data_IF_993051595148
#
_entry.id   IF_993051595148
#
_cell.length_a   1.000
_cell.length_b   1.000
_cell.length_c   1.000
_cell.angle_alpha   90.00
_cell.angle_beta   90.00
_cell.angle_gamma   90.00
#
_symmetry.space_group_name_H-M   'P 1'
#
loop_
_entity.id
_entity.type
_entity.pdbx_description
1 polymer ?
#
# COMPACT_ATOMS: atom_id res chain seq x y z
N UNK A 1 -58.66 17.34 51.06
CA UNK A 1 -58.08 18.00 49.80
C UNK A 1 -56.65 17.97 48.75
N UNK A 2 -56.68 17.06 48.44
CA UNK A 2 -54.83 16.74 48.06
C UNK A 2 -54.55 17.54 47.14
N UNK A 3 -53.67 18.45 46.83
CA UNK A 3 -53.09 19.41 45.65
C UNK A 3 -52.31 18.27 44.60
N UNK A 4 -52.38 18.36 43.39
CA UNK A 4 -51.51 18.02 42.25
C UNK A 4 -50.74 18.94 41.89
N UNK A 5 -49.53 19.08 41.85
CA UNK A 5 -48.65 20.01 40.94
C UNK A 5 -48.17 18.87 39.59
N UNK A 6 -48.09 19.28 38.69
CA UNK A 6 -47.52 18.42 37.88
C UNK A 6 -46.45 19.40 37.07
N UNK A 7 -45.33 19.11 37.02
CA UNK A 7 -44.27 19.81 36.50
C UNK A 7 -44.42 19.26 35.07
N UNK A 8 -44.64 20.49 34.31
CA UNK A 8 -43.71 20.55 32.71
C UNK A 8 -42.11 21.03 32.25
N UNK A 9 -41.52 20.38 31.82
CA UNK A 9 -40.29 20.15 31.41
C UNK A 9 -39.57 19.88 30.26
N UNK A 10 -39.33 20.62 29.09
CA UNK A 10 -38.94 20.56 28.47
C UNK A 10 -39.22 19.67 27.38
N UNK A 11 -39.26 20.32 25.55
CA UNK A 11 -39.05 20.06 24.71
C UNK A 11 -38.35 21.13 23.72
N UNK A 12 -37.29 21.26 23.93
CA UNK A 12 -36.22 21.85 22.61
C UNK A 12 -35.25 20.41 23.06
N UNK A 13 -35.07 19.69 21.36
CA UNK A 13 -34.51 18.42 21.26
C UNK A 13 -34.92 18.21 19.52
N UNK A 14 -34.86 19.00 18.50
CA UNK A 14 -35.38 18.84 17.28
C UNK A 14 -33.86 19.30 16.45
N UNK A 15 -32.98 19.44 16.59
CA UNK A 15 -32.11 19.82 15.30
C UNK A 15 -30.59 19.46 15.58
N UNK A 16 -30.89 18.39 16.24
CA UNK A 16 -28.75 17.77 16.27
C UNK A 16 -29.24 16.18 15.91
N UNK A 17 -29.83 15.76 14.90
CA UNK A 17 -29.72 14.12 14.24
C UNK A 17 -29.43 14.29 13.01
N UNK A 18 -29.64 15.93 11.97
CA UNK A 18 -29.27 15.53 10.95
C UNK A 18 -27.90 16.39 10.32
N UNK A 19 -26.70 16.23 11.23
CA UNK A 19 -25.49 16.73 11.01
C UNK A 19 -24.43 14.93 10.93
N UNK A 20 -25.21 14.70 11.51
CA UNK A 20 -24.31 13.04 11.82
C UNK A 20 -24.61 12.62 10.29
N UNK A 21 -25.64 12.43 10.02
CA UNK A 21 -26.18 11.36 8.30
C UNK A 21 -25.58 12.21 7.39
N UNK A 22 -25.29 13.66 7.26
CA UNK A 22 -25.06 14.25 6.19
C UNK A 22 -22.87 14.20 6.17
N UNK A 23 -22.13 13.64 7.49
CA UNK A 23 -21.10 13.23 7.23
C UNK A 23 -20.77 11.95 6.67
N UNK A 24 -22.00 10.79 6.99
CA UNK A 24 -21.64 9.78 6.09
C UNK A 24 -21.73 9.27 5.10
N UNK A 25 -22.30 10.55 4.18
CA UNK A 25 -22.62 11.07 2.49
C UNK A 25 -21.26 11.26 1.55
N UNK A 26 -19.89 11.38 2.69
CA UNK A 26 -19.10 11.43 1.61
C UNK A 26 -18.57 9.85 1.57
N UNK A 27 -19.11 9.35 0.01
CA UNK A 27 -18.86 7.87 -0.06
C UNK A 27 -17.41 7.18 0.45
N UNK A 28 -17.67 6.83 1.25
CA UNK A 28 -16.17 5.92 1.93
C UNK A 28 -15.71 5.47 0.71
N UNK A 29 -14.43 5.64 0.18
CA UNK A 29 -13.90 5.25 -0.84
C UNK A 29 -12.98 3.95 -0.32
N UNK A 30 -13.52 3.24 -1.36
CA UNK A 30 -13.07 1.59 -1.18
C UNK A 30 -11.48 1.41 -0.32
N UNK A 31 -11.39 0.91 0.76
CA UNK A 31 -10.27 0.71 1.07
C UNK A 31 -9.21 -0.37 0.12
N UNK A 32 -7.66 0.07 0.29
CA UNK A 32 -6.51 -0.90 -0.09
C UNK A 32 -6.53 -1.45 0.64
N UNK A 33 -6.28 -2.63 0.19
CA UNK A 33 -5.71 -4.29 1.39
C UNK A 33 -4.14 -4.72 0.51
N UNK A 34 -3.56 -4.53 1.34
CA UNK A 34 -2.25 -5.01 0.90
C UNK A 34 -1.62 -6.02 1.62
N UNK A 35 -1.90 -7.09 1.26
CA UNK A 35 -1.01 -8.66 1.64
C UNK A 35 0.19 -8.60 1.06
N UNK A 36 0.96 -8.52 2.53
CA UNK A 36 2.44 -8.54 2.41
C UNK A 36 3.14 -10.14 2.84
N UNK A 37 3.20 -11.01 2.12
CA UNK A 37 4.06 -12.24 1.59
C UNK A 37 5.12 -11.83 2.76
N UNK A 38 5.44 -12.14 3.33
CA UNK A 38 7.17 -12.44 3.88
C UNK A 38 8.14 -13.34 4.01
N UNK A 39 9.29 -13.79 3.01
CA UNK A 39 9.81 -14.49 2.97
C UNK A 39 10.72 -15.13 3.62
N UNK A 40 10.64 -16.23 3.82
CA UNK A 40 11.13 -17.08 4.94
C UNK A 40 12.89 -16.75 4.98
N UNK A 41 13.40 -16.01 4.32
CA UNK A 41 14.81 -15.33 4.16
C UNK A 41 15.05 -14.32 4.63
N UNK A 42 13.49 -13.35 5.28
CA UNK A 42 13.50 -12.30 5.80
C UNK A 42 14.03 -12.51 7.43
N UNK A 43 15.32 -12.41 7.64
CA UNK A 43 15.66 -12.08 9.10
C UNK A 43 15.32 -11.20 10.12
N UNK A 44 14.51 -10.04 9.66
CA UNK A 44 13.37 -9.05 11.06
C UNK A 44 12.20 -9.79 11.26
N UNK A 45 12.01 -10.48 12.69
CA UNK A 45 11.13 -11.19 12.68
C UNK A 45 10.06 -10.51 13.46
N UNK A 46 10.15 -9.13 13.98
CA UNK A 46 9.43 -7.87 14.25
C UNK A 46 8.48 -7.50 13.33
N UNK A 47 7.16 -8.08 13.17
CA UNK A 47 6.34 -7.22 12.49
C UNK A 47 6.50 -5.85 12.11
N UNK A 48 6.13 -5.44 13.59
CA UNK A 48 6.09 -4.21 13.82
C UNK A 48 7.14 -3.28 13.76
N UNK A 49 8.67 -3.68 14.00
CA UNK A 49 9.74 -3.33 13.44
C UNK A 49 9.44 -3.38 11.65
N UNK A 50 9.37 -4.71 11.17
CA UNK A 50 9.21 -4.66 9.30
C UNK A 50 8.19 -3.64 9.22
N UNK A 51 6.64 -3.20 9.63
CA UNK A 51 5.99 -2.34 9.15
C UNK A 51 6.39 -1.22 9.28
N UNK A 52 7.21 -0.73 10.01
CA UNK A 52 7.26 0.66 10.89
C UNK A 52 8.76 1.30 9.34
N UNK A 53 9.09 0.24 9.39
CA UNK A 53 10.52 0.64 8.76
C UNK A 53 10.40 0.57 7.12
N UNK A 54 9.44 -0.10 6.78
CA UNK A 54 9.71 -0.45 5.29
C UNK A 54 8.19 -0.09 4.66
N UNK A 55 6.68 -0.14 5.55
CA UNK A 55 5.55 0.19 4.82
C UNK A 55 4.73 1.67 5.32
N UNK A 56 4.78 1.57 6.68
CA UNK A 56 3.87 2.24 7.68
C UNK A 56 4.33 3.69 7.14
N UNK A 57 5.06 4.31 6.65
CA UNK A 57 5.68 5.64 6.08
C UNK A 57 4.60 5.62 4.72
N UNK A 58 4.86 4.70 3.45
CA UNK A 58 4.44 4.36 2.70
C UNK A 58 2.67 4.73 2.50
N UNK A 59 2.24 3.93 3.75
CA UNK A 59 0.94 4.24 3.82
C UNK A 59 0.15 4.97 4.12
N UNK A 60 0.76 6.23 5.01
CA UNK A 60 0.86 7.25 5.35
C UNK A 60 0.70 8.12 4.07
N UNK A 61 1.86 7.68 3.48
CA UNK A 61 1.88 8.92 1.92
C UNK A 61 0.24 8.75 1.19
N UNK A 62 -0.11 7.39 0.88
CA UNK A 62 -1.09 7.18 -0.13
C UNK A 62 -2.10 7.42 0.69
N UNK A 63 -2.59 6.92 2.19
CA UNK A 63 -3.92 7.78 2.70
C UNK A 63 -4.06 8.72 2.47
N UNK A 64 -2.94 10.06 2.51
CA UNK A 64 -2.84 11.84 2.31
C UNK A 64 -3.19 12.08 0.99
N UNK A 65 -3.13 11.27 0.25
CA UNK A 65 -3.50 11.81 -1.06
C UNK A 65 -4.93 10.82 -2.07
N UNK A 66 -4.74 9.96 -1.42
CA UNK A 66 -6.24 8.72 -1.75
C UNK A 66 -7.22 9.40 -1.02
N UNK A 67 -7.29 9.51 -0.15
CA UNK A 67 -8.19 9.76 1.19
C UNK A 67 -8.91 8.46 1.18
N UNK A 68 -7.79 7.25 0.59
CA UNK A 68 -8.69 5.94 1.22
C UNK A 68 -7.81 4.98 2.32
N UNK A 69 -8.19 4.17 3.09
CA UNK A 69 -7.63 3.36 4.42
C UNK A 69 -7.16 2.59 3.86
N UNK A 70 -5.90 2.45 4.54
CA UNK A 70 -4.92 1.26 3.81
C UNK A 70 -5.29 0.29 4.80
N UNK A 71 -5.46 -1.02 4.86
CA UNK A 71 -5.59 -2.57 5.30
C UNK A 71 -4.00 -3.59 4.92
N UNK A 72 -3.37 -3.33 5.87
CA UNK A 72 -1.89 -4.42 5.93
C UNK A 72 -2.39 -5.59 6.22
N UNK A 73 -1.64 -6.63 5.72
CA UNK A 73 -1.93 -8.20 6.22
C UNK A 73 -0.42 -8.74 5.70
N UNK A 74 0.25 -8.89 7.15
CA UNK A 74 1.70 -10.12 7.25
C UNK A 74 1.24 -10.92 7.35
N UNK A 75 1.94 -11.80 6.16
CA UNK A 75 1.58 -13.28 6.44
C UNK A 75 3.02 -13.92 6.20
N UNK A 76 3.45 -14.91 6.82
CA UNK A 76 4.62 -16.17 6.67
C UNK A 76 4.62 -17.25 6.43
N UNK A 77 5.26 -18.47 6.22
CA UNK A 77 5.61 -19.92 6.82
C UNK A 77 4.05 -20.56 5.81
N UNK A 78 3.85 -20.01 4.72
CA UNK A 78 3.00 -20.38 3.74
C UNK A 78 3.67 -21.20 2.46
N UNK A 79 3.56 -22.54 3.00
CA UNK A 79 4.58 -23.63 1.61
C UNK A 79 4.11 -22.93 0.13
N UNK A 80 5.08 -22.93 -0.53
CA UNK A 80 5.20 -22.24 -2.01
C UNK A 80 4.99 -20.76 -2.22
N UNK A 81 4.76 -20.32 -1.48
CA UNK A 81 4.44 -18.84 -1.39
C UNK A 81 5.38 -17.46 -0.72
N UNK A 82 5.83 -17.88 0.57
CA UNK A 82 6.79 -17.45 1.34
C UNK A 82 7.98 -17.72 1.20
N UNK A 83 8.58 -19.10 0.67
CA UNK A 83 9.67 -19.71 0.58
C UNK A 83 9.60 -19.76 -1.56
N UNK A 84 8.99 -19.01 -2.01
CA UNK A 84 9.12 -18.96 -3.41
C UNK A 84 10.37 -18.44 -4.30
N UNK A 85 10.95 -19.23 -4.99
CA UNK A 85 11.88 -19.29 -5.48
C UNK A 85 12.10 -17.78 -6.35
N UNK A 86 12.76 -16.98 -5.83
CA UNK A 86 12.17 -15.12 -6.72
C UNK A 86 13.58 -14.64 -6.93
N UNK A 87 14.97 -15.44 -6.84
CA UNK A 87 16.49 -15.34 -7.64
C UNK A 87 16.09 -15.88 -9.14
N UNK A 88 16.47 -14.89 -9.97
CA UNK A 88 16.86 -14.79 -11.08
C UNK A 88 17.00 -13.46 -12.18
N UNK A 89 17.69 -13.81 -13.40
CA UNK A 89 17.77 -12.58 -13.78
C UNK A 89 16.39 -12.60 -15.45
N UNK A 90 15.43 -13.66 -15.49
CA UNK A 90 14.16 -13.43 -16.15
C UNK A 90 13.40 -12.87 -14.97
N UNK A 91 13.19 -11.69 -15.24
CA UNK A 91 11.88 -10.95 -14.33
C UNK A 91 11.12 -11.11 -14.77
N UNK A 92 10.36 -11.55 -16.03
CA UNK A 92 9.07 -11.82 -16.71
C UNK A 92 8.87 -13.07 -16.24
N UNK A 93 9.37 -13.91 -16.34
CA UNK A 93 9.30 -14.98 -15.61
C UNK A 93 9.20 -15.50 -14.28
N UNK A 94 10.25 -14.75 -13.38
CA UNK A 94 9.89 -14.12 -12.15
C UNK A 94 8.79 -13.63 -11.68
N UNK A 95 8.12 -13.09 -12.52
CA UNK A 95 6.70 -11.91 -11.96
C UNK A 95 5.70 -12.88 -12.36
N UNK A 96 5.67 -13.48 -13.25
CA UNK A 96 4.62 -14.51 -13.91
C UNK A 96 4.46 -15.94 -12.68
N UNK A 97 5.47 -16.34 -13.03
CA UNK A 97 5.11 -17.30 -11.97
C UNK A 97 4.77 -17.14 -10.78
N UNK A 98 5.60 -15.90 -10.08
CA UNK A 98 5.13 -15.31 -8.41
C UNK A 98 3.18 -15.34 -8.78
N UNK A 99 2.80 -14.85 -9.77
CA UNK A 99 1.51 -14.40 -9.89
C UNK A 99 0.94 -15.43 -10.25
N UNK A 100 0.72 -16.31 -10.97
CA UNK A 100 0.18 -17.53 -10.61
C UNK A 100 0.08 -18.82 -9.32
N UNK A 101 1.64 -18.16 -8.80
CA UNK A 101 1.28 -18.32 -7.05
C UNK A 101 0.16 -18.05 -6.33
N UNK A 102 0.34 -16.47 -6.17
CA UNK A 102 -0.73 -16.01 -5.64
C UNK A 102 -1.80 -16.01 -6.27
N UNK A 103 -1.85 -16.44 -7.50
CA UNK A 103 -3.42 -16.54 -8.26
C UNK A 103 -4.09 -17.91 -7.77
N UNK A 104 -3.54 -19.21 -7.36
CA UNK A 104 -4.12 -20.43 -6.47
C UNK A 104 -4.03 -20.01 -5.16
N UNK A 105 -3.13 -19.48 -4.54
CA UNK A 105 -3.41 -18.50 -2.76
C UNK A 105 -4.66 -18.26 -2.56
N UNK A 106 -5.08 -17.55 -3.37
CA UNK A 106 -6.19 -16.66 -3.25
C UNK A 106 -7.22 -16.86 -3.78
N UNK A 107 -7.33 -18.07 -4.87
CA UNK A 107 -8.34 -19.24 -5.30
C UNK A 107 -8.93 -19.95 -4.11
N UNK A 108 -7.15 -20.39 -3.22
CA UNK A 108 -8.34 -21.62 -2.12
C UNK A 108 -8.66 -20.47 -1.06
N UNK A 109 -8.17 -19.65 -0.59
CA UNK A 109 -8.71 -18.65 0.18
C UNK A 109 -9.66 -17.75 0.17
N UNK A 110 -10.08 -17.90 -0.90
CA UNK A 110 -11.42 -17.15 -1.67
C UNK A 110 -11.25 -15.62 -0.96
N UNK A 111 -9.50 -15.36 -1.48
CA UNK A 111 -9.21 -13.70 -1.44
C UNK A 111 -9.59 -12.94 -2.30
N UNK A 112 -10.02 -11.73 -2.35
CA UNK A 112 -10.27 -11.30 -3.36
C UNK A 112 -9.01 -10.51 -3.92
N UNK A 113 -9.38 -10.65 -6.00
CA UNK A 113 -8.42 -10.12 -6.70
C UNK A 113 -9.37 -8.91 -7.90
N UNK A 114 -8.99 -7.94 -6.87
CA UNK A 114 -9.34 -6.51 -7.87
C UNK A 114 -8.69 -5.15 -7.82
N UNK A 115 -9.00 -3.90 -8.55
CA UNK A 115 -8.06 -2.87 -8.46
C UNK A 115 -7.58 -2.26 -7.20
N UNK A 116 -8.49 -2.33 -6.03
CA UNK A 116 -8.07 -2.15 -4.63
C UNK A 116 -7.07 -3.04 -3.67
N UNK A 117 -7.06 -4.84 -4.14
CA UNK A 117 -6.05 -5.70 -3.67
C UNK A 117 -5.14 -5.78 -3.89
N UNK A 118 -3.72 -5.32 -3.28
CA UNK A 118 -2.40 -5.83 -3.76
C UNK A 118 -1.87 -6.78 -3.09
N UNK A 119 -0.84 -7.69 -3.29
CA UNK A 119 -0.17 -8.89 -3.24
C UNK A 119 1.29 -8.85 -3.20
N UNK A 120 2.37 -8.66 -2.12
CA UNK A 120 3.12 -8.80 -2.47
C UNK A 120 4.62 -9.73 -1.56
N UNK A 121 5.46 -9.85 -2.67
CA UNK A 121 6.46 -10.85 -1.93
C UNK A 121 7.06 -9.71 -1.25
N UNK A 122 7.81 -9.59 -0.14
CA UNK A 122 8.90 -9.05 0.71
C UNK A 122 10.21 -10.19 0.62
N UNK A 123 11.20 -9.85 0.51
CA UNK A 123 12.34 -10.48 0.54
C UNK A 123 13.33 -10.34 1.20
N UNK A 124 14.30 -10.57 1.71
CA UNK A 124 15.60 -10.17 2.28
C UNK A 124 16.88 -9.78 1.33
N UNK A 125 16.98 -10.21 0.52
CA UNK A 125 17.67 -10.12 -0.65
C UNK A 125 17.29 -9.84 -2.03
N UNK A 126 18.14 -9.02 -3.23
CA UNK A 126 17.66 -8.48 -4.21
C UNK A 126 17.30 -9.81 -5.06
N UNK A 127 16.59 -9.63 -6.33
CA UNK A 127 15.99 -11.02 -7.31
C UNK A 127 17.39 -11.40 -8.19
N UNK A 128 18.50 -10.26 -8.49
CA UNK A 128 19.83 -10.37 -8.97
C UNK A 128 20.61 -9.56 -8.48
N UNK A 129 21.68 -9.14 -9.19
CA UNK A 129 22.84 -8.07 -8.87
C UNK A 129 22.47 -6.22 -8.99
N UNK A 130 21.25 -6.57 -9.58
CA UNK A 130 20.76 -5.00 -10.21
C UNK A 130 19.48 -4.59 -9.97
N UNK A 131 18.80 -5.42 -9.48
CA UNK A 131 17.17 -5.48 -9.48
C UNK A 131 16.75 -5.93 -8.15
N UNK A 132 16.18 -5.29 -7.12
CA UNK A 132 15.44 -4.39 -6.21
C UNK A 132 14.20 -5.25 -5.99
N UNK A 133 13.49 -5.39 -7.48
CA UNK A 133 12.13 -5.17 -7.15
C UNK A 133 11.72 -6.08 -8.86
N UNK A 134 10.25 -6.30 -8.86
CA UNK A 134 9.80 -6.40 -9.96
C UNK A 134 8.18 -5.91 -9.89
N UNK A 135 7.37 -5.64 -10.61
CA UNK A 135 5.76 -5.47 -10.02
C UNK A 135 4.82 -5.85 -11.76
N UNK A 136 3.96 -5.91 -11.59
CA UNK A 136 3.23 -6.24 -13.07
C UNK A 136 2.19 -4.49 -13.20
N UNK A 137 2.55 -3.87 -13.94
CA UNK A 137 1.83 -1.63 -13.82
C UNK A 137 0.53 -2.56 -14.14
N UNK A 138 -0.16 -1.32 -13.05
CA UNK A 138 -1.18 -1.35 -12.83
C UNK A 138 -2.33 -3.19 -12.35
N UNK A 139 -0.91 -3.90 -11.90
CA UNK A 139 -1.69 -5.56 -11.90
C UNK A 139 -1.85 -5.42 -10.07
N UNK A 140 -1.94 -6.58 -9.78
CA UNK A 140 -1.97 -6.82 -8.41
C UNK A 140 -0.88 -7.89 -7.64
N UNK A 141 0.34 -8.04 -8.16
CA UNK A 141 1.19 -8.92 -7.72
C UNK A 141 2.85 -7.96 -8.03
N UNK A 142 3.26 -7.80 -7.05
CA UNK A 142 4.66 -7.24 -6.97
C UNK A 142 5.58 -8.27 -5.77
N UNK A 143 7.27 -8.08 -6.21
CA UNK A 143 8.31 -8.76 -5.87
C UNK A 143 9.15 -7.31 -5.22
N UNK A 144 9.77 -7.32 -3.70
CA UNK A 144 10.19 -6.00 -3.40
C UNK A 144 11.46 -6.86 -2.24
N UNK A 145 12.51 -6.49 -2.65
CA UNK A 145 13.42 -6.41 -1.37
C UNK A 145 13.56 -5.33 -0.79
N UNK A 146 14.18 -6.38 0.98
CA UNK A 146 14.75 -5.00 2.10
C UNK A 146 15.85 -4.47 2.18
N UNK A 147 16.05 -4.91 0.83
CA UNK A 147 18.05 -4.03 0.50
C UNK A 147 17.80 -2.23 0.85
N UNK A 148 16.42 -1.80 0.30
CA UNK A 148 16.44 -0.79 0.23
C UNK A 148 14.89 -0.29 1.01
N UNK A 149 15.40 0.90 2.03
CA UNK A 149 13.72 0.93 2.48
C UNK A 149 12.76 1.41 1.58
N UNK A 150 12.88 2.12 -0.20
CA UNK A 150 12.01 2.42 -0.63
C UNK A 150 11.55 0.88 -1.79
N UNK A 151 11.79 -0.10 -1.61
CA UNK A 151 11.82 -0.63 -3.07
C UNK A 151 10.13 -1.28 -2.65
N UNK A 152 9.31 -1.75 -1.40
CA UNK A 152 8.23 -2.04 -1.78
C UNK A 152 7.71 -1.04 -1.96
N UNK A 153 7.61 0.44 -1.69
CA UNK A 153 6.76 1.39 -1.99
C UNK A 153 6.92 1.96 -3.74
N UNK A 154 8.14 1.55 -4.01
CA UNK A 154 8.35 1.37 -5.65
C UNK A 154 7.90 0.84 -6.30
N UNK A 155 7.35 -0.42 -5.76
CA UNK A 155 6.78 -1.68 -6.70
C UNK A 155 5.35 -1.71 -6.49
N UNK A 156 4.91 -1.18 -4.93
CA UNK A 156 3.20 -0.84 -4.60
C UNK A 156 2.94 0.67 -5.99
N UNK A 157 3.84 1.36 -6.22
CA UNK A 157 3.29 2.42 -6.79
C UNK A 157 3.22 2.24 -8.07
N UNK A 158 3.94 0.80 -8.74
CA UNK A 158 3.71 0.56 -10.23
C UNK A 158 2.18 -0.17 -10.04
N UNK A 159 1.93 -0.76 -8.96
CA UNK A 159 0.46 -1.34 -8.95
C UNK A 159 -0.33 -0.76 -8.66
N UNK A 160 -0.50 0.26 -8.18
CA UNK A 160 -0.79 1.57 -8.49
C UNK A 160 -1.63 2.57 -9.34
N UNK A 161 -0.77 2.51 -10.09
CA UNK A 161 -0.82 2.88 -11.48
C UNK A 161 0.28 4.01 -11.98
N UNK A 162 1.30 4.17 -10.42
CA UNK A 162 2.19 5.13 -10.52
C UNK A 162 3.65 4.89 -11.92
N UNK A 163 4.38 5.64 -12.30
CA UNK A 163 5.31 5.85 -13.74
C UNK A 163 6.42 6.57 -13.44
N UNK A 164 7.42 5.76 -14.05
CA UNK A 164 9.09 6.35 -13.22
C UNK A 164 8.74 7.79 -14.01
N UNK A 165 8.69 8.06 -15.38
CA UNK A 165 8.40 9.08 -16.28
C UNK A 165 8.08 10.32 -15.25
N UNK A 166 7.17 9.99 -14.33
CA UNK A 166 6.46 11.41 -13.59
C UNK A 166 7.36 11.66 -12.02
N UNK A 167 8.30 10.35 -12.00
CA UNK A 167 9.12 10.72 -10.61
C UNK A 167 10.16 11.50 -10.78
N UNK A 168 10.68 12.22 -9.60
CA UNK A 168 11.22 13.45 -9.52
C UNK A 168 12.40 13.45 -8.50
N UNK A 169 12.97 14.81 -9.02
CA UNK A 169 14.39 14.64 -7.88
C UNK A 169 14.16 15.89 -7.21
N UNK A 170 13.93 16.08 -6.04
CA UNK A 170 13.66 16.93 -5.23
C UNK A 170 14.41 17.49 -4.11
N UNK A 171 14.58 18.84 -4.12
CA UNK A 171 16.09 19.47 -2.81
C UNK A 171 14.89 19.62 -1.79
N UNK A 172 15.22 19.04 -0.66
CA UNK A 172 14.05 19.03 0.57
C UNK A 172 15.30 19.38 1.57
N UNK A 173 15.47 20.15 2.83
CA UNK A 173 16.04 20.32 3.99
C UNK A 173 17.26 20.14 3.52
N UNK A 174 18.06 21.22 2.50
CA UNK A 174 19.36 21.11 2.41
C UNK A 174 20.00 20.31 1.28
N UNK A 175 18.92 18.66 1.20
CA UNK A 175 19.69 17.74 0.31
C UNK A 175 18.62 17.57 -0.70
N UNK A 176 19.05 17.06 -1.56
CA UNK A 176 18.76 16.51 -3.39
C UNK A 176 17.90 15.05 -2.89
N UNK A 177 16.66 14.72 -2.87
CA UNK A 177 15.95 13.68 -2.74
C UNK A 177 15.36 13.08 -3.90
N UNK A 178 15.09 11.63 -4.34
CA UNK A 178 14.48 11.05 -5.18
C UNK A 178 13.21 10.48 -4.42
N UNK A 179 12.09 10.59 -5.25
CA UNK A 179 10.45 10.27 -5.09
C UNK A 179 10.59 8.98 -5.24
N UNK A 180 9.67 8.20 -4.89
CA UNK A 180 9.88 6.41 -4.80
C UNK A 180 10.47 5.91 -6.23
N UNK A 181 9.43 6.44 -7.34
CA UNK A 181 9.51 6.02 -8.24
C UNK A 181 10.46 5.89 -9.29
N UNK A 182 11.65 6.77 -8.67
CA UNK A 182 12.81 6.75 -9.54
C UNK A 182 12.88 5.24 -10.15
N UNK A 183 13.08 5.22 -11.54
CA UNK A 183 13.93 3.73 -12.03
C UNK A 183 15.13 3.37 -11.91
N UNK A 184 16.25 4.47 -11.46
CA UNK A 184 17.93 4.03 -11.22
C UNK A 184 17.79 4.77 -10.09
N UNK A 185 18.13 4.36 -9.08
CA UNK A 185 18.66 5.25 -7.92
C UNK A 185 20.25 5.35 -7.72
N UNK A 186 19.95 6.71 -7.50
CA UNK A 186 21.22 7.85 -7.32
C UNK A 186 22.21 7.46 -5.79
N UNK A 187 23.05 7.08 -5.68
CA UNK A 187 23.53 6.55 -3.98
C UNK A 187 24.22 8.18 -3.29
N UNK A 188 24.01 8.88 -4.48
CA UNK A 188 24.73 10.53 -3.21
C UNK A 188 23.15 11.14 -2.97
N UNK A 189 21.98 10.44 -3.40
CA UNK A 189 20.64 11.12 -2.95
C UNK A 189 19.98 10.82 -2.31
N UNK A 190 19.19 11.02 -0.98
CA UNK A 190 18.36 10.48 0.03
C UNK A 190 16.91 9.90 -0.78
N UNK A 191 16.64 9.50 -0.14
CA UNK A 191 14.96 8.99 -0.44
C UNK A 191 14.09 9.76 0.11
N UNK A 192 13.18 10.86 -0.78
CA UNK A 192 12.25 11.69 0.09
C UNK A 192 11.45 10.52 0.23
N UNK A 193 11.00 9.81 0.31
CA UNK A 193 9.90 8.63 1.40
C UNK A 193 8.38 9.34 0.83
N UNK A 194 8.09 9.80 -0.43
CA UNK A 194 7.33 10.03 -1.18
C UNK A 194 6.93 9.81 -2.69
N UNK A 195 5.36 10.30 -2.98
CA UNK A 195 5.56 9.73 -4.84
C UNK A 195 5.99 11.08 -5.19
N UNK A 196 6.16 11.78 -6.52
CA UNK A 196 5.99 12.82 -7.18
C UNK A 196 3.97 13.54 -6.71
N UNK A 197 4.13 14.88 -6.87
CA UNK A 197 3.12 15.40 -7.20
C UNK A 197 2.22 14.48 -8.35
N UNK A 198 2.82 14.24 -9.66
CA UNK A 198 1.88 13.67 -10.75
C UNK A 198 2.05 12.38 -10.77
N UNK A 199 2.60 11.59 -9.74
CA UNK A 199 2.41 10.23 -9.66
C UNK A 199 1.48 10.52 -8.74
N UNK A 200 1.08 11.20 -7.58
CA UNK A 200 0.04 11.01 -6.81
C UNK A 200 -1.46 11.09 -7.67
N UNK A 201 -0.92 11.92 -8.42
CA UNK A 201 -2.74 12.43 -9.39
C UNK A 201 -2.59 10.73 -10.11
N UNK A 202 -1.73 10.11 -10.74
CA UNK A 202 -1.96 9.31 -11.40
C UNK A 202 -2.49 8.28 -10.70
N UNK A 203 -2.05 7.82 -9.42
CA UNK A 203 -2.48 6.49 -8.84
C UNK A 203 -4.18 6.94 -8.07
N UNK A 204 -3.98 8.43 -7.77
CA UNK A 204 -5.70 9.05 -7.26
C UNK A 204 -6.72 8.24 -8.30
N UNK A 205 -5.93 8.71 -10.00
CA UNK A 205 -6.86 8.69 -10.77
C UNK A 205 -7.17 7.02 -11.11
N UNK A 206 -6.44 6.27 -11.37
CA UNK A 206 -6.25 4.48 -11.41
C UNK A 206 -7.11 4.53 -10.60
N UNK A 207 -6.96 4.83 -9.25
CA UNK A 207 -7.84 4.16 -7.79
C UNK A 207 -9.47 5.11 -7.93
N UNK A 208 -9.38 5.71 -8.54
CA UNK A 208 -10.73 6.76 -8.85
C UNK A 208 -12.07 5.69 -9.79
N UNK A 209 -11.72 5.09 -10.78
CA UNK A 209 -11.70 3.90 -11.81
C UNK A 209 -12.25 2.92 -10.79
N UNK A 210 -12.29 2.99 -10.11
CA UNK A 210 -12.80 1.83 -8.76
C UNK A 210 -13.14 2.13 -6.98
N UNK A 211 -14.40 3.41 -7.34
CA UNK A 211 -14.62 3.52 -6.16
C UNK A 211 -15.33 2.86 -4.72
#
# INVERSE_FOLDING_TARGET
MLKAFTRSLLLITALLLNQAALADELLTKRPLFLFLFVHDDIKETDINRLAKDYVTWFVKDVESFTGRRVQLQFIRNVPTLTDFAYKGDDLNKTSLDFKNTVDRYTLAKNLPKNATTKYMLLTQDMLNSKTGGVAIIKGYTAIASLQTYSAAAHELGHLLGGTHEAAQVLYRGGWWCETNLVAERNTLRANCYTYSDENKKLIAANLGEHP
#
